data_IF_665435386672
#
_entry.id   IF_665435386672
#
_cell.length_a   1.000
_cell.length_b   1.000
_cell.length_c   1.000
_cell.angle_alpha   90.00
_cell.angle_beta   90.00
_cell.angle_gamma   90.00
#
_symmetry.space_group_name_H-M   'P 1'
#
loop_
_entity.id
_entity.type
_entity.pdbx_description
1 polymer ?
#
# COMPACT_ATOMS: atom_id res chain seq x y z
N UNK A 1 5.32 -2.24 -9.31
CA UNK A 1 5.65 -3.14 -7.75
C UNK A 1 5.51 -2.33 -6.73
N UNK A 2 4.78 -2.86 -5.47
CA UNK A 2 5.15 -2.25 -4.31
C UNK A 2 5.83 -2.48 -3.70
N UNK A 3 6.37 -2.41 -2.47
CA UNK A 3 7.83 -2.71 -1.20
C UNK A 3 7.23 -4.17 -0.65
N UNK A 4 8.25 -5.24 -1.50
CA UNK A 4 8.98 -5.82 -0.71
C UNK A 4 8.96 -5.96 0.45
N UNK A 5 8.58 -6.69 1.47
CA UNK A 5 9.42 -6.63 2.75
C UNK A 5 10.87 -7.18 2.96
N UNK A 6 11.60 -6.48 1.40
CA UNK A 6 12.86 -7.16 0.99
C UNK A 6 14.04 -5.90 1.06
N UNK A 7 14.21 -5.34 1.94
CA UNK A 7 14.90 -3.96 2.51
C UNK A 7 15.88 -4.98 3.24
N UNK A 8 16.62 -6.36 2.88
CA UNK A 8 17.83 -6.50 3.00
C UNK A 8 18.00 -7.08 4.48
N UNK A 9 16.96 -6.95 5.28
CA UNK A 9 16.52 -7.60 7.11
C UNK A 9 15.43 -8.53 6.65
N UNK A 10 16.34 -9.63 6.42
CA UNK A 10 15.49 -10.52 6.65
C UNK A 10 14.30 -11.01 7.07
N UNK A 11 13.06 -10.37 6.89
CA UNK A 11 12.10 -9.86 7.73
C UNK A 11 10.78 -10.50 7.22
N UNK A 12 10.60 -12.04 6.99
CA UNK A 12 9.84 -12.97 6.21
C UNK A 12 8.31 -13.33 6.96
N UNK A 13 7.28 -12.77 6.09
CA UNK A 13 6.13 -13.04 6.20
C UNK A 13 5.46 -14.13 5.85
N UNK A 14 5.21 -15.03 7.13
CA UNK A 14 5.05 -16.57 6.33
C UNK A 14 3.53 -17.02 7.21
N UNK A 15 3.03 -17.82 6.63
CA UNK A 15 1.59 -18.45 6.88
C UNK A 15 1.38 -19.47 7.42
N UNK A 16 0.93 -20.15 8.15
CA UNK A 16 0.39 -21.28 8.69
C UNK A 16 -0.92 -21.55 8.67
N UNK A 17 -1.08 -22.54 7.32
CA UNK A 17 -2.46 -22.52 6.39
C UNK A 17 -2.25 -24.07 6.67
N UNK A 18 -3.87 -24.89 7.65
CA UNK A 18 -3.92 -25.82 7.16
C UNK A 18 -3.80 -27.13 6.68
N UNK A 19 -4.41 -26.66 5.43
CA UNK A 19 -3.86 -27.71 4.06
C UNK A 19 -2.53 -27.75 3.58
N UNK A 20 -1.72 -26.76 3.89
CA UNK A 20 -0.13 -26.95 3.42
C UNK A 20 0.41 -27.28 4.90
N UNK A 21 1.13 -28.36 4.18
CA UNK A 21 2.38 -28.67 5.92
C UNK A 21 3.73 -27.77 6.08
N UNK A 22 3.76 -27.14 5.24
CA UNK A 22 5.33 -25.67 5.16
C UNK A 22 4.11 -24.75 5.49
N UNK A 23 4.79 -23.58 5.56
CA UNK A 23 4.45 -22.27 6.17
C UNK A 23 4.58 -21.60 4.49
N UNK A 24 3.58 -21.07 4.22
CA UNK A 24 3.67 -20.15 2.38
C UNK A 24 4.03 -18.24 3.07
N UNK A 25 5.10 -18.36 2.01
CA UNK A 25 5.37 -17.17 1.97
C UNK A 25 4.74 -16.29 1.51
N UNK A 26 4.58 -14.80 2.09
CA UNK A 26 3.81 -13.46 1.62
C UNK A 26 4.23 -13.21 0.83
N UNK A 27 4.24 -12.86 -0.74
CA UNK A 27 4.63 -12.64 -1.98
C UNK A 27 4.48 -10.99 -2.13
N UNK A 28 2.93 -10.94 -2.12
CA UNK A 28 2.17 -9.68 -1.68
C UNK A 28 1.12 -9.45 -1.02
N UNK A 29 0.98 -7.91 -0.47
CA UNK A 29 -0.12 -7.63 0.47
C UNK A 29 -0.30 -6.41 -0.97
N UNK A 30 -2.36 -6.01 -0.72
CA UNK A 30 -2.61 -5.45 -1.64
C UNK A 30 -4.22 -5.43 -1.51
N UNK A 31 -4.86 -4.82 -2.50
CA UNK A 31 -6.35 -4.39 -2.26
C UNK A 31 -7.13 -5.51 -2.72
N UNK A 32 -6.52 -7.05 -3.55
CA UNK A 32 -7.61 -8.01 -2.84
C UNK A 32 -6.99 -8.69 -2.43
N UNK A 33 -6.31 -8.44 -1.16
CA UNK A 33 -5.95 -9.25 0.15
C UNK A 33 -4.30 -9.50 0.11
N UNK A 34 -4.00 -10.80 0.68
CA UNK A 34 -2.59 -10.70 1.05
C UNK A 34 -2.52 -12.39 0.25
N UNK A 35 -1.06 -12.19 -0.73
CA UNK A 35 -0.71 -13.44 -1.64
C UNK A 35 0.28 -14.11 -1.34
N UNK A 36 -0.30 -15.29 -1.27
CA UNK A 36 0.77 -16.69 -0.40
C UNK A 36 1.40 -17.16 -1.41
N UNK A 37 2.40 -18.07 -1.55
CA UNK A 37 3.60 -18.63 -2.28
C UNK A 37 3.30 -20.01 -2.18
N UNK A 38 2.47 -21.21 -2.45
CA UNK A 38 2.03 -22.63 -2.54
C UNK A 38 3.26 -23.43 -3.26
N UNK A 39 3.69 -24.43 -2.41
CA UNK A 39 4.47 -25.32 -3.53
C UNK A 39 3.34 -26.78 -3.25
N UNK A 40 3.52 -27.70 -4.08
CA UNK A 40 2.76 -28.88 -4.10
C UNK A 40 1.59 -28.42 -4.51
N UNK A 41 0.68 -29.72 -3.80
CA UNK A 41 -1.05 -29.81 -4.32
C UNK A 41 -1.93 -29.33 -3.83
N UNK A 42 -2.26 -28.52 -4.79
CA UNK A 42 -3.99 -27.61 -4.18
C UNK A 42 -5.11 -28.14 -3.28
N UNK A 43 -5.37 -27.10 -2.25
CA UNK A 43 -6.52 -27.47 -1.33
C UNK A 43 -7.79 -28.19 -2.26
N UNK A 44 -8.34 -28.78 -2.57
CA UNK A 44 -9.49 -29.29 -2.88
C UNK A 44 -10.82 -28.13 -2.95
N UNK A 45 -10.68 -27.40 -2.57
CA UNK A 45 -11.81 -26.03 -1.69
C UNK A 45 -11.40 -24.85 -1.81
N UNK A 46 -11.80 -24.11 -2.54
CA UNK A 46 -11.75 -22.83 -2.17
C UNK A 46 -12.92 -22.17 -1.56
N UNK A 47 -13.04 -20.98 -0.69
CA UNK A 47 -14.32 -20.73 -0.51
C UNK A 47 -14.59 -20.91 0.79
N UNK A 48 -13.53 -21.46 1.56
CA UNK A 48 -14.03 -22.31 2.95
C UNK A 48 -13.23 -21.24 4.04
N UNK A 49 -13.58 -20.91 5.07
CA UNK A 49 -12.82 -20.17 5.84
C UNK A 49 -12.20 -20.47 6.99
N UNK A 50 -10.54 -20.57 7.01
CA UNK A 50 -9.79 -21.57 8.16
C UNK A 50 -8.82 -20.66 8.89
N UNK A 51 -8.64 -21.03 10.27
CA UNK A 51 -7.59 -20.00 10.73
C UNK A 51 -6.49 -20.94 10.44
N UNK A 52 -5.84 -19.50 10.35
CA UNK A 52 -4.50 -19.43 9.91
C UNK A 52 -3.72 -18.34 10.85
N UNK A 53 -2.14 -18.80 10.88
CA UNK A 53 -1.65 -17.59 11.70
C UNK A 53 -0.27 -17.55 11.07
N UNK A 54 -0.30 -16.04 11.06
CA UNK A 54 1.01 -15.03 10.57
C UNK A 54 2.09 -15.66 11.26
N UNK A 55 3.10 -15.29 10.95
CA UNK A 55 4.19 -15.08 11.47
C UNK A 55 4.95 -14.40 10.64
N UNK A 56 6.15 -13.56 11.36
CA UNK A 56 7.14 -12.58 11.19
C UNK A 56 8.35 -13.52 11.50
N UNK A 57 8.83 -14.02 10.45
CA UNK A 57 10.09 -15.30 10.56
C UNK A 57 9.60 -16.51 11.64
N UNK A 58 9.88 -16.48 12.46
CA UNK A 58 9.48 -17.79 13.74
C UNK A 58 7.97 -16.95 14.55
N UNK A 59 8.24 -15.53 14.70
CA UNK A 59 7.75 -14.95 15.60
C UNK A 59 5.90 -15.23 15.57
N UNK A 60 4.80 -15.62 15.92
CA UNK A 60 3.58 -15.54 15.51
C UNK A 60 3.15 -14.23 15.63
N UNK A 61 3.06 -13.78 14.93
CA UNK A 61 2.11 -11.91 14.80
C UNK A 61 0.70 -12.46 15.17
N UNK A 62 -0.35 -13.12 14.53
CA UNK A 62 -1.78 -12.88 14.81
C UNK A 62 -2.16 -14.04 14.00
N UNK A 63 -3.42 -14.19 14.85
CA UNK A 63 -4.53 -15.55 13.98
C UNK A 63 -5.32 -15.10 13.58
N UNK A 64 -6.18 -15.10 12.07
CA UNK A 64 -7.02 -14.81 11.45
C UNK A 64 -7.59 -16.11 10.81
N UNK A 65 -8.72 -15.60 10.54
CA UNK A 65 -9.61 -16.58 9.53
C UNK A 65 -9.80 -16.43 8.23
N UNK A 66 -9.03 -17.00 7.22
CA UNK A 66 -9.00 -16.47 5.27
C UNK A 66 -9.35 -17.29 5.06
N UNK A 67 -9.41 -16.67 3.84
CA UNK A 67 -10.59 -17.32 2.79
C UNK A 67 -9.29 -17.83 1.73
N UNK A 68 -9.56 -18.79 1.05
CA UNK A 68 -8.77 -18.71 -0.51
C UNK A 68 -9.52 -18.15 -1.41
N UNK A 69 -9.55 -16.95 -1.84
CA UNK A 69 -10.38 -16.71 -3.45
C UNK A 69 -10.04 -16.97 -4.69
N UNK A 70 -8.87 -16.94 -4.65
CA UNK A 70 -8.11 -16.89 -6.29
C UNK A 70 -6.69 -17.50 -6.06
N UNK A 71 -6.50 -18.58 -7.17
CA UNK A 71 -5.19 -19.17 -7.31
C UNK A 71 -4.46 -18.93 -8.83
N UNK A 72 -3.49 -18.59 -9.42
CA UNK A 72 -2.91 -18.19 -10.05
C UNK A 72 -1.96 -19.05 -9.74
N UNK A 73 -1.95 -20.11 -11.01
CA UNK A 73 -0.36 -21.31 -11.07
C UNK A 73 0.92 -20.15 -11.99
N UNK A 74 2.00 -20.93 -11.64
CA UNK A 74 3.34 -20.78 -12.06
C UNK A 74 3.80 -21.62 -12.89
N UNK A 75 4.94 -20.68 -14.19
CA UNK A 75 5.76 -21.41 -15.04
C UNK A 75 6.74 -22.85 -13.84
N UNK A 76 7.07 -22.69 -12.65
CA UNK A 76 8.23 -22.96 -11.59
C UNK A 76 7.29 -24.55 -11.03
N UNK A 77 5.85 -24.76 -11.65
CA UNK A 77 4.75 -25.43 -10.72
C UNK A 77 4.47 -24.78 -9.24
N UNK A 78 4.92 -23.49 -8.91
CA UNK A 78 4.28 -23.14 -7.52
C UNK A 78 2.61 -22.70 -7.98
N UNK A 79 2.11 -21.89 -7.05
CA UNK A 79 0.29 -21.05 -6.92
C UNK A 79 0.74 -20.16 -6.23
N UNK A 80 0.34 -18.90 -6.84
CA UNK A 80 -0.24 -17.42 -5.60
C UNK A 80 -1.06 -17.64 -5.62
N UNK A 81 -1.46 -17.91 -4.12
CA UNK A 81 -2.96 -17.65 -3.66
C UNK A 81 -3.29 -16.53 -3.25
N UNK A 82 -4.48 -16.00 -3.67
CA UNK A 82 -4.95 -14.70 -2.85
C UNK A 82 -6.02 -15.09 -1.67
N UNK A 83 -5.88 -14.81 -0.53
CA UNK A 83 -6.47 -14.89 0.56
C UNK A 83 -7.14 -13.65 1.42
N UNK A 84 -8.69 -13.89 1.72
CA UNK A 84 -8.88 -12.89 2.51
C UNK A 84 -9.06 -12.83 3.45
N UNK A 85 -8.69 -11.98 4.71
CA UNK A 85 -10.11 -12.01 5.84
C UNK A 85 -11.22 -12.57 6.30
N UNK A 86 -11.62 -12.96 6.44
CA UNK A 86 -13.10 -13.54 6.59
C UNK A 86 -14.21 -13.15 7.45
N UNK A 87 -13.35 -12.56 8.72
CA UNK A 87 -14.16 -11.68 9.76
C UNK A 87 -14.20 -10.37 9.59
N UNK A 88 -15.09 -9.79 9.79
CA UNK A 88 -15.32 -8.04 10.28
C UNK A 88 -13.89 -7.41 10.67
N UNK A 89 -13.73 -7.87 11.75
CA UNK A 89 -12.19 -7.34 12.46
C UNK A 89 -10.85 -8.02 11.45
N UNK A 90 -10.93 -9.20 10.96
CA UNK A 90 -9.48 -9.72 10.55
C UNK A 90 -8.45 -8.69 10.11
N UNK A 91 -9.00 -8.01 9.16
CA UNK A 91 -7.91 -6.58 8.21
C UNK A 91 -7.78 -5.29 9.49
N UNK A 92 -8.41 -5.54 10.36
CA UNK A 92 -7.86 -4.50 11.59
C UNK A 92 -6.74 -5.32 12.95
N UNK A 93 -7.03 -6.69 13.26
CA UNK A 93 -6.27 -7.39 13.50
C UNK A 93 -4.81 -7.30 12.94
N UNK A 94 -4.64 -7.76 12.11
CA UNK A 94 -3.57 -7.81 10.96
C UNK A 94 -2.80 -6.42 11.07
N UNK A 95 -3.50 -4.95 10.75
CA UNK A 95 -2.49 -4.00 10.93
C UNK A 95 -2.47 -3.50 11.67
N UNK A 96 -3.18 -4.10 12.83
CA UNK A 96 -2.62 -3.73 14.69
C UNK A 96 -0.91 -4.92 14.90
N UNK A 97 -1.30 -5.86 14.78
CA UNK A 97 0.26 -7.01 14.40
C UNK A 97 1.07 -6.07 13.65
N UNK A 98 1.00 -6.30 12.38
CA UNK A 98 2.03 -5.86 11.70
C UNK A 98 2.45 -4.08 12.56
N UNK A 99 2.18 -3.24 12.65
CA UNK A 99 1.99 -1.88 13.62
C UNK A 99 2.47 -2.19 14.68
N UNK A 100 2.40 -2.80 15.68
CA UNK A 100 3.10 -3.41 16.74
C UNK A 100 4.22 -3.55 16.40
N UNK A 101 4.72 -4.17 15.88
CA UNK A 101 5.57 -5.26 15.56
C UNK A 101 7.06 -4.11 15.06
N UNK A 102 6.31 -3.30 13.85
CA UNK A 102 7.33 -2.28 13.26
C UNK A 102 8.16 -0.75 14.70
N UNK A 103 6.72 -0.74 15.65
CA UNK A 103 7.34 -0.07 16.17
C UNK A 103 8.02 -1.02 17.67
N UNK A 104 7.67 -1.99 17.59
CA UNK A 104 9.27 -2.25 18.65
C UNK A 104 10.26 -2.68 17.58
N UNK A 105 10.50 -3.07 16.12
CA UNK A 105 11.49 -3.24 15.32
C UNK A 105 12.44 -2.23 15.41
N UNK A 106 11.60 -1.16 15.20
CA UNK A 106 11.54 0.44 15.17
C UNK A 106 12.70 0.83 15.74
N UNK A 107 12.35 0.73 17.23
CA UNK A 107 13.38 1.46 18.31
C UNK A 107 14.40 0.50 18.57
N UNK A 108 14.43 -0.57 17.81
CA UNK A 108 16.19 -1.65 17.89
C UNK A 108 16.52 -0.85 16.08
N UNK A 109 16.06 -0.90 15.49
CA UNK A 109 16.78 -0.34 14.01
C UNK A 109 16.92 1.42 13.66
N UNK A 110 16.44 2.37 14.67
CA UNK A 110 17.00 3.82 14.90
C UNK A 110 18.47 3.87 14.66
N UNK A 111 18.95 2.82 14.62
CA UNK A 111 20.67 3.08 14.70
C UNK A 111 21.32 3.38 13.21
N UNK A 112 20.48 3.23 11.67
CA UNK A 112 20.78 2.47 11.13
C UNK A 112 20.39 2.96 9.70
N UNK A 113 20.56 4.31 9.31
CA UNK A 113 19.47 4.75 8.02
C UNK A 113 20.23 4.69 6.61
N UNK A 114 19.06 4.12 5.62
CA UNK A 114 19.44 3.84 3.90
C UNK A 114 18.23 4.44 3.61
N UNK A 115 17.81 5.05 3.29
CA UNK A 115 16.79 5.50 1.97
C UNK A 115 16.20 4.70 1.04
N UNK A 116 15.13 4.49 0.48
CA UNK A 116 14.90 3.70 -0.72
C UNK A 116 13.83 4.30 -1.59
N UNK A 117 13.71 4.26 -2.81
CA UNK A 117 13.01 4.47 -3.63
C UNK A 117 11.91 3.18 -4.45
N UNK A 118 11.11 3.04 -4.62
CA UNK A 118 10.11 2.13 -5.24
C UNK A 118 10.25 2.95 -7.13
N UNK A 119 10.24 1.79 -8.14
CA UNK A 119 9.95 1.82 -9.40
C UNK A 119 8.67 1.82 -9.44
N UNK A 120 7.74 2.61 -10.93
CA UNK A 120 6.81 1.84 -11.13
C UNK A 120 7.06 1.20 -12.66
N UNK A 121 6.21 0.03 -12.67
CA UNK A 121 6.07 -0.28 -14.19
C UNK A 121 5.83 0.58 -14.75
N UNK A 122 6.45 1.23 -15.67
CA UNK A 122 6.52 1.89 -16.41
C UNK A 122 7.64 2.02 -17.51
N UNK A 123 8.24 0.40 -17.47
CA UNK A 123 9.48 0.26 -18.72
C UNK A 123 9.07 0.85 -20.21
N UNK A 124 9.64 1.39 -20.46
CA UNK A 124 9.86 2.04 -22.15
C UNK A 124 9.03 2.93 -22.66
N UNK A 125 9.31 4.47 -22.06
CA UNK A 125 9.51 5.41 -23.21
C UNK A 125 10.79 6.19 -23.14
N UNK A 126 11.81 5.98 -23.59
CA UNK A 126 12.53 7.09 -23.95
C UNK A 126 11.82 8.27 -24.47
N UNK A 127 12.46 9.31 -23.12
CA UNK A 127 11.96 10.81 -23.29
C UNK A 127 12.89 11.44 -25.03
N UNK A 128 12.35 11.91 -25.44
CA UNK A 128 12.63 12.08 -26.91
C UNK A 128 11.71 14.21 -26.53
N UNK A 129 12.35 15.40 -26.55
CA UNK A 129 11.78 16.64 -26.15
C UNK A 129 11.19 16.95 -27.67
N UNK A 130 10.04 16.78 -27.34
CA UNK A 130 9.20 17.19 -28.70
C UNK A 130 8.09 17.23 -28.35
N UNK A 131 7.51 18.53 -27.79
CA UNK A 131 5.98 19.27 -28.06
C UNK A 131 5.23 17.82 -28.28
N UNK A 132 4.51 17.68 -27.30
CA UNK A 132 3.32 16.89 -27.65
C UNK A 132 1.67 17.51 -26.50
N UNK A 133 0.71 18.24 -27.44
CA UNK A 133 0.16 18.70 -26.68
C UNK A 133 -0.82 17.62 -25.79
N UNK A 134 -1.35 17.81 -24.72
CA UNK A 134 -1.84 16.76 -23.69
C UNK A 134 -3.41 16.49 -24.42
N UNK A 135 -3.96 15.28 -24.92
CA UNK A 135 -4.77 14.94 -25.17
C UNK A 135 -5.22 13.88 -23.89
N UNK A 136 -6.33 13.93 -23.05
CA UNK A 136 -7.17 13.79 -21.71
C UNK A 136 -6.08 13.14 -20.62
N UNK A 137 -5.38 14.52 -20.12
CA UNK A 137 -5.32 13.85 -18.97
C UNK A 137 -6.06 14.10 -17.62
N UNK A 138 -6.12 12.80 -16.86
CA UNK A 138 -7.33 12.22 -15.93
C UNK A 138 -7.32 13.38 -15.04
N UNK A 139 -7.89 13.94 -14.26
CA UNK A 139 -8.02 14.86 -13.22
C UNK A 139 -7.49 14.25 -12.00
N UNK A 140 -6.55 15.09 -11.49
CA UNK A 140 -5.78 14.59 -10.23
C UNK A 140 -5.68 16.03 -9.42
N UNK A 141 -5.71 14.93 -8.11
CA UNK A 141 -5.17 15.88 -7.04
C UNK A 141 -4.37 15.39 -5.70
N UNK A 142 -3.75 16.15 -5.37
CA UNK A 142 -2.43 15.67 -4.37
C UNK A 142 -2.24 16.11 -2.87
N UNK A 143 -1.98 15.03 -1.74
CA UNK A 143 -1.49 15.63 -0.98
C UNK A 143 -0.44 14.81 -0.10
N UNK A 144 0.59 15.66 0.75
CA UNK A 144 1.34 15.06 1.63
C UNK A 144 1.07 14.66 2.87
N UNK A 145 1.65 13.78 3.35
CA UNK A 145 1.34 13.39 5.18
C UNK A 145 2.66 12.78 5.58
N UNK A 146 3.05 14.07 6.56
CA UNK A 146 4.05 13.55 7.31
C UNK A 146 3.99 12.39 8.47
N UNK A 147 4.80 11.90 8.81
CA UNK A 147 4.88 10.70 10.20
C UNK A 147 5.62 11.42 11.00
N UNK A 148 5.66 11.00 11.98
CA UNK A 148 6.71 10.49 13.43
C UNK A 148 7.87 10.37 12.90
N UNK A 149 8.08 9.07 12.09
CA UNK A 149 9.10 8.71 11.19
C UNK A 149 9.19 7.80 10.58
N UNK A 150 10.01 7.02 9.58
CA UNK A 150 10.29 6.48 8.79
C UNK A 150 9.38 5.34 8.01
N UNK A 151 9.26 4.64 9.90
CA UNK A 151 8.40 3.40 10.00
C UNK A 151 7.15 3.70 10.01
N UNK A 152 6.66 4.26 10.55
CA UNK A 152 5.13 5.27 10.24
C UNK A 152 4.72 5.37 9.31
N UNK A 153 5.80 5.83 8.24
CA UNK A 153 5.54 6.67 7.26
C UNK A 153 5.47 5.60 5.69
N UNK A 154 6.32 4.49 6.46
CA UNK A 154 6.09 3.26 5.48
C UNK A 154 4.72 2.54 5.80
N UNK A 155 4.23 2.25 6.99
CA UNK A 155 3.39 1.39 7.45
C UNK A 155 1.58 2.28 7.27
N UNK A 156 1.87 3.32 6.62
CA UNK A 156 1.08 4.22 5.95
C UNK A 156 0.54 4.18 4.55
N UNK A 157 2.05 3.79 4.09
CA UNK A 157 1.94 3.78 2.33
C UNK A 157 1.34 2.32 2.84
N UNK A 158 1.60 1.44 3.15
CA UNK A 158 1.13 0.28 2.66
C UNK A 158 0.02 0.06 3.14
N UNK A 159 -0.42 0.34 4.56
CA UNK A 159 -2.25 0.68 4.32
C UNK A 159 -2.66 1.55 3.70
N UNK A 160 -2.31 2.46 3.03
CA UNK A 160 -2.98 3.46 2.09
C UNK A 160 -3.70 2.73 0.54
N UNK A 161 -2.44 1.98 0.42
CA UNK A 161 -2.75 0.80 -0.86
C UNK A 161 -3.63 -0.68 -0.33
N UNK A 162 -3.58 -0.73 0.19
CA UNK A 162 -4.71 -1.88 0.76
C UNK A 162 -6.42 -1.61 0.96
N UNK A 163 -6.32 -0.34 1.75
CA UNK A 163 -7.39 0.74 1.66
C UNK A 163 -8.12 1.26 0.48
N UNK A 164 -7.44 1.13 -0.56
CA UNK A 164 -7.94 1.67 -1.55
C UNK A 164 -9.32 1.62 -2.20
N UNK A 165 -9.80 0.71 -1.89
CA UNK A 165 -11.33 0.17 -2.55
C UNK A 165 -12.57 1.07 -0.96
N UNK A 166 -11.85 1.12 -0.10
CA UNK A 166 -12.95 2.07 0.73
C UNK A 166 -12.62 3.20 0.55
N UNK A 167 -11.50 3.40 0.26
CA UNK A 167 -11.24 5.11 -0.27
C UNK A 167 -12.28 5.79 -1.40
N UNK A 168 -11.43 4.47 -2.77
CA UNK A 168 -13.17 4.66 -3.66
C UNK A 168 -14.58 4.74 -3.47
N UNK A 169 -14.74 3.71 -2.39
CA UNK A 169 -15.89 3.69 -1.47
C UNK A 169 -16.41 4.95 -1.19
N UNK A 170 -15.64 5.65 -0.21
CA UNK A 170 -15.67 7.15 0.35
C UNK A 170 -16.10 8.14 -0.73
N UNK A 171 -14.73 8.66 -1.75
CA UNK A 171 -14.93 9.02 -2.79
C UNK A 171 -16.61 8.97 -3.33
N UNK A 172 -16.68 8.12 -3.60
CA UNK A 172 -18.04 8.17 -4.77
C UNK A 172 -19.47 8.28 -3.73
N UNK A 173 -19.07 7.64 -2.66
CA UNK A 173 -20.39 8.31 -1.63
C UNK A 173 -20.45 10.08 -1.33
N UNK A 174 -19.31 10.33 -1.31
CA UNK A 174 -19.45 12.18 -1.78
C UNK A 174 -19.54 12.62 -2.74
N UNK A 175 -19.61 11.95 -4.02
CA UNK A 175 -19.21 12.83 -5.22
C UNK A 175 -20.13 11.29 -6.05
N UNK A 176 -21.21 10.93 -6.60
CA UNK A 176 -22.03 10.09 -7.80
C UNK A 176 -20.97 9.90 -8.67
N UNK A 177 -20.74 11.13 -9.46
CA UNK A 177 -20.04 11.53 -10.20
C UNK A 177 -18.08 11.63 -10.69
N UNK A 178 -18.13 11.32 -9.52
CA UNK A 178 -16.91 11.14 -8.99
C UNK A 178 -16.53 9.57 -8.83
N UNK A 179 -15.15 9.38 -9.86
CA UNK A 179 -14.90 7.78 -9.87
C UNK A 179 -13.32 7.73 -9.13
N UNK A 180 -13.14 7.62 -8.03
CA UNK A 180 -11.60 7.49 -7.67
C UNK A 180 -10.62 6.09 -8.43
N UNK A 181 -10.34 6.23 -9.12
CA UNK A 181 -9.48 4.98 -10.03
C UNK A 181 -8.00 4.52 -9.77
N UNK A 182 -7.18 5.79 -9.22
CA UNK A 182 -5.63 5.35 -9.00
C UNK A 182 -5.78 6.26 -7.97
N UNK A 183 -4.42 5.24 -6.53
CA UNK A 183 -3.97 6.27 -5.75
C UNK A 183 -2.54 5.85 -6.12
N UNK A 184 -1.83 6.95 -6.13
CA UNK A 184 -0.27 6.81 -6.25
C UNK A 184 0.15 7.35 -4.94
N UNK A 185 1.14 6.44 -4.48
CA UNK A 185 1.89 7.17 -3.40
C UNK A 185 3.61 7.03 -3.43
N UNK A 186 4.48 8.33 -2.78
CA UNK A 186 5.36 8.02 -2.76
C UNK A 186 6.36 8.25 -1.31
N UNK A 187 6.81 7.32 -0.98
CA UNK A 187 7.32 7.67 0.20
C UNK A 187 8.96 8.12 0.36
N UNK A 188 9.22 9.70 0.66
CA UNK A 188 10.63 10.35 1.61
C UNK A 188 11.01 10.67 2.35
N UNK A 189 11.08 9.65 3.23
CA UNK A 189 12.09 9.93 4.77
C UNK A 189 10.68 9.64 5.69
N UNK A 190 10.39 10.34 6.43
CA UNK A 190 9.22 10.81 7.23
C UNK A 190 7.71 10.93 6.21
N UNK A 191 7.96 11.13 5.22
CA UNK A 191 6.91 12.19 4.20
C UNK A 191 6.32 10.94 3.40
N UNK A 192 5.19 10.93 3.30
CA UNK A 192 4.28 10.30 1.71
C UNK A 192 3.62 11.03 0.98
N UNK A 193 4.01 11.30 0.01
CA UNK A 193 3.23 12.02 -1.07
C UNK A 193 1.83 11.28 -1.62
N UNK A 194 0.79 11.37 -2.16
CA UNK A 194 -0.49 10.72 -2.36
C UNK A 194 -1.40 11.87 -3.42
N UNK A 195 -1.36 10.96 -4.56
CA UNK A 195 -2.20 11.38 -6.02
C UNK A 195 -3.25 10.70 -6.03
N UNK A 196 -4.18 11.67 -5.80
CA UNK A 196 -5.64 10.59 -6.08
C UNK A 196 -5.87 11.00 -7.23
N UNK A 197 -6.53 10.20 -8.32
CA UNK A 197 -6.58 9.90 -10.11
C UNK A 197 -7.97 9.68 -9.63
N UNK A 198 -9.11 10.43 -10.58
CA UNK A 198 -9.94 10.63 -11.06
C UNK A 198 -10.58 10.32 -12.31
N UNK A 199 -11.60 9.67 -12.47
CA UNK A 199 -12.74 10.21 -13.83
C UNK A 199 -13.96 11.15 -13.32
N UNK A 200 -14.08 11.65 -13.86
CA UNK A 200 -15.72 12.43 -14.06
C UNK A 200 -16.50 12.02 -14.71
N UNK A 201 -17.54 12.11 -14.08
CA UNK A 201 -18.85 11.36 -15.22
C UNK A 201 -19.92 13.07 -14.84
N UNK A 202 -20.39 12.95 -16.07
CA UNK A 202 -21.16 14.59 -16.25
C UNK A 202 -20.00 15.98 -15.35
N UNK A 203 -20.68 16.54 -14.72
CA UNK A 203 -20.71 17.91 -14.62
C UNK A 203 -19.77 18.29 -13.15
N UNK A 204 -19.44 17.43 -12.48
CA UNK A 204 -18.13 17.63 -11.64
C UNK A 204 -17.03 18.51 -11.80
N UNK A 205 -17.65 19.30 -10.77
CA UNK A 205 -16.47 20.62 -10.93
C UNK A 205 -15.15 20.98 -10.53
N UNK A 206 -14.37 21.63 -10.95
CA UNK A 206 -13.06 21.44 -9.62
C UNK A 206 -13.19 22.03 -8.51
N UNK A 207 -14.02 22.32 -7.90
CA UNK A 207 -14.18 22.56 -6.39
C UNK A 207 -14.91 21.31 -5.70
N UNK A 208 -15.76 20.68 -6.10
CA UNK A 208 -16.45 19.41 -5.95
C UNK A 208 -15.32 18.58 -6.15
N UNK A 209 -14.50 18.27 -7.10
CA UNK A 209 -13.15 17.12 -6.71
C UNK A 209 -12.33 17.97 -5.58
N UNK A 210 -11.96 18.85 -5.60
CA UNK A 210 -10.97 19.64 -4.49
C UNK A 210 -11.84 18.93 -3.32
N UNK A 211 -13.21 19.37 -2.99
CA UNK A 211 -13.93 19.22 -1.80
C UNK A 211 -13.48 17.38 -1.30
N UNK A 212 -14.14 16.75 -2.56
CA UNK A 212 -14.31 15.19 -2.23
C UNK A 212 -12.50 15.18 -2.08
N UNK A 213 -11.49 15.22 -2.24
CA UNK A 213 -10.45 14.80 -2.30
C UNK A 213 -9.44 15.46 -0.95
N UNK A 214 -10.34 16.49 -0.73
CA UNK A 214 -9.87 16.63 0.77
C UNK A 214 -10.42 16.23 1.91
N UNK A 215 -11.55 16.01 1.95
CA UNK A 215 -12.54 14.93 2.54
C UNK A 215 -12.11 13.99 3.02
N UNK A 216 -11.50 12.82 1.60
CA UNK A 216 -10.89 12.14 1.34
C UNK A 216 -9.40 11.69 2.66
N UNK A 217 -9.32 13.11 2.97
CA UNK A 217 -7.87 13.02 3.02
C UNK A 217 -7.52 13.32 4.64
N UNK A 218 -9.15 13.88 4.85
CA UNK A 218 -9.56 14.24 6.75
C UNK A 218 -9.70 13.09 7.28
N UNK A 219 -10.86 11.77 6.54
CA UNK A 219 -11.12 10.63 6.53
C UNK A 219 -10.05 10.02 7.25
N UNK A 220 -8.69 9.86 5.97
CA UNK A 220 -7.39 9.09 6.40
C UNK A 220 -6.65 9.45 7.63
N UNK A 221 -7.38 11.11 7.77
CA UNK A 221 -6.29 11.39 9.15
C UNK A 221 -6.64 10.97 10.25
N UNK A 222 -8.08 10.92 10.34
CA UNK A 222 -9.17 10.26 11.31
C UNK A 222 -8.89 8.93 11.76
N UNK A 223 -9.01 7.97 10.31
CA UNK A 223 -9.09 6.52 10.65
C UNK A 223 -7.14 5.99 11.28
N UNK A 224 -6.80 6.42 10.81
CA UNK A 224 -5.60 6.14 11.21
C UNK A 224 -4.65 6.46 12.56
N UNK A 225 -5.29 7.90 13.01
CA UNK A 225 -5.10 8.02 14.40
C UNK A 225 -6.26 6.73 15.45
N UNK A 226 -7.48 6.95 14.54
CA UNK A 226 -8.35 6.26 15.63
C UNK A 226 -8.13 4.77 15.45
N UNK A 227 -7.35 4.21 14.63
CA UNK A 227 -7.36 2.50 14.24
C UNK A 227 -6.04 2.52 15.05
N UNK A 228 -5.17 3.04 14.53
CA UNK A 228 -3.17 2.86 14.93
C UNK A 228 -2.63 3.82 16.08
N UNK A 229 -3.63 4.88 16.88
CA UNK A 229 -2.81 5.36 17.18
C UNK A 229 -1.16 6.27 16.66
N UNK A 230 -1.66 6.79 15.17
CA UNK A 230 -0.52 6.70 14.43
C UNK A 230 -1.23 8.32 13.89
N UNK A 231 -0.12 9.31 14.63
CA UNK A 231 -0.47 10.72 14.04
C UNK A 231 0.43 11.26 12.94
N UNK A 232 -0.85 11.84 12.43
CA UNK A 232 0.07 12.66 11.14
C UNK A 232 0.64 13.72 11.87
N UNK A 233 1.52 14.58 11.61
CA UNK A 233 2.06 15.76 11.99
C UNK A 233 2.07 16.59 11.48
N UNK A 234 1.72 16.46 9.91
CA UNK A 234 1.44 17.19 8.87
C UNK A 234 1.28 17.30 7.76
N UNK A 235 -0.39 17.39 7.30
CA UNK A 235 -0.67 17.27 6.47
C UNK A 235 -0.85 18.65 5.32
N UNK A 236 -0.66 18.31 4.59
CA UNK A 236 -0.36 19.79 3.14
C UNK A 236 -0.78 18.62 1.56
N UNK A 237 -2.23 20.06 1.45
CA UNK A 237 -3.25 19.85 0.38
C UNK A 237 -2.73 20.67 -0.32
N UNK A 238 -2.56 19.84 -2.09
CA UNK A 238 -2.10 21.13 -3.14
C UNK A 238 -0.63 20.95 -3.49
N UNK A 239 0.15 21.52 -2.68
CA UNK A 239 1.54 21.22 -2.48
C UNK A 239 2.59 20.32 -2.89
N UNK A 240 3.21 20.35 -3.78
CA UNK A 240 4.10 19.23 -4.57
C UNK A 240 5.47 20.27 -4.70
N UNK A 241 5.94 19.34 -3.65
CA UNK A 241 7.96 20.37 -3.55
C UNK A 241 8.37 19.86 -4.95
N UNK A 242 8.93 21.08 -5.42
CA UNK A 242 9.52 21.02 -6.72
C UNK A 242 10.98 19.90 -6.50
N UNK A 243 10.68 18.85 -7.34
CA UNK A 243 12.17 18.02 -7.41
C UNK A 243 13.42 18.64 -7.95
N UNK A 244 13.77 18.54 -6.61
CA UNK A 244 15.36 19.26 -7.12
C UNK A 244 15.99 17.95 -7.51
N UNK A 245 16.54 18.23 -8.98
CA UNK A 245 17.25 17.18 -9.31
C UNK A 245 18.95 17.42 -8.56
N UNK A 246 19.51 15.95 -8.47
CA UNK A 246 20.47 15.74 -7.49
C UNK A 246 21.56 16.59 -8.16
N UNK A 247 22.67 17.95 -7.52
CA UNK A 247 23.41 18.72 -8.29
C UNK A 247 24.42 17.54 -9.10
N UNK A 248 24.85 17.59 -10.15
CA UNK A 248 25.96 17.36 -10.55
C UNK A 248 26.81 17.98 -10.35
N UNK A 249 27.77 17.84 -9.51
CA UNK A 249 29.26 18.30 -9.66
C UNK A 249 30.01 18.27 -10.45
N UNK A 250 30.07 19.35 -11.41
CA UNK A 250 31.31 19.58 -12.20
C UNK A 250 32.26 20.06 -11.76
N UNK A 251 33.51 19.75 -10.95
CA UNK A 251 34.69 19.58 -11.06
C UNK A 251 35.62 19.44 -12.45
N UNK A 252 35.87 20.81 -12.85
CA UNK A 252 36.78 21.10 -13.86
C UNK A 252 38.03 21.08 -12.83
N UNK A 253 38.76 20.72 -13.69
CA UNK A 253 40.82 20.99 -13.55
C UNK A 253 41.34 21.72 -14.41
#
# INVERSE_FOLDING_TARGET
>A
MLPTLDDGATTHITIAYPPFASRLPLVRLGRHGLVFRAHGTMPPVFGVPRSATLYLDEVPLCTLRLIVRQSAPRDDGTHDLTMQPSTTNGDALLWHALHAHCRDAGMLAQQDGAAQAAPSDAASREASPASATPADARPTRSAAFRLADRGDARFFADWLEYHFDELRALAQGHSPGLHLNELEHRQTGDEVDVRFVYDIDGHADRQTLTDCARRTCDWITAEVRRRFDLPIAEQRFGMRKPHRPSGYSFSSK
#
